data_IF_889476546338
#
_entry.id   IF_889476546338
#
_cell.length_a   1.000
_cell.length_b   1.000
_cell.length_c   1.000
_cell.angle_alpha   90.00
_cell.angle_beta   90.00
_cell.angle_gamma   90.00
#
_symmetry.space_group_name_H-M   'P 1'
#
loop_
_entity.id
_entity.type
_entity.pdbx_description
1 polymer ?
#
# COMPACT_ATOMS: atom_id res chain seq x y z
N UNK A 1 -15.81 1.78 29.09
CA UNK A 1 -14.94 1.69 28.51
C UNK A 1 -14.53 2.78 27.37
N UNK A 2 -13.02 3.29 27.21
CA UNK A 2 -12.66 4.10 26.00
C UNK A 2 -13.26 4.01 24.94
N UNK A 3 -14.48 3.46 24.46
CA UNK A 3 -14.97 3.59 23.24
C UNK A 3 -14.44 4.25 22.30
N UNK A 4 -14.03 5.61 22.48
CA UNK A 4 -13.26 6.51 21.40
C UNK A 4 -12.45 6.27 20.56
N UNK A 5 -11.32 5.92 21.77
CA UNK A 5 -10.22 5.17 21.15
C UNK A 5 -9.94 3.78 20.07
N UNK A 6 -11.39 3.08 20.41
CA UNK A 6 -11.37 1.98 19.53
C UNK A 6 -12.01 2.11 18.25
N UNK A 7 -13.00 3.38 18.37
CA UNK A 7 -13.41 4.05 17.19
C UNK A 7 -12.48 4.58 15.94
N UNK A 8 -11.71 5.63 16.87
CA UNK A 8 -11.24 6.35 16.16
C UNK A 8 -9.50 6.62 15.47
N UNK A 9 -9.24 5.35 15.90
CA UNK A 9 -7.91 4.34 15.79
C UNK A 9 -7.81 3.99 14.33
N UNK A 10 -8.98 3.17 14.28
CA UNK A 10 -9.45 2.64 13.06
C UNK A 10 -9.79 3.21 11.80
N UNK A 11 -10.36 4.73 12.10
CA UNK A 11 -10.86 5.33 11.10
C UNK A 11 -9.79 6.28 10.57
N UNK A 12 -8.31 6.76 11.85
CA UNK A 12 -6.90 6.80 11.42
C UNK A 12 -6.07 6.37 10.35
N UNK A 13 -6.81 4.95 10.80
CA UNK A 13 -5.56 3.87 10.01
C UNK A 13 -6.16 3.87 8.38
N UNK A 14 -7.61 3.56 8.24
CA UNK A 14 -8.39 3.64 7.05
C UNK A 14 -7.40 5.01 5.99
N UNK A 15 -7.53 6.20 6.69
CA UNK A 15 -7.19 7.28 6.24
C UNK A 15 -5.44 7.32 5.88
N UNK A 16 -5.05 6.64 6.65
CA UNK A 16 -3.20 6.12 6.15
C UNK A 16 -3.08 4.74 5.09
N UNK A 17 -3.87 4.02 5.08
CA UNK A 17 -3.94 3.05 4.00
C UNK A 17 -4.40 3.51 2.87
N UNK A 18 -5.58 4.30 2.77
CA UNK A 18 -5.73 5.26 1.45
C UNK A 18 -4.46 5.98 1.17
N UNK A 19 -3.94 6.83 2.15
CA UNK A 19 -3.30 7.77 1.72
C UNK A 19 -1.60 6.98 0.97
N UNK A 20 -1.26 5.92 1.42
CA UNK A 20 -0.52 4.82 1.44
C UNK A 20 -0.59 4.54 -0.22
N UNK A 21 -1.75 4.07 -0.13
CA UNK A 21 -2.02 3.42 -1.72
C UNK A 21 -2.09 4.91 -2.71
N UNK A 22 -2.25 6.16 -2.36
CA UNK A 22 -2.13 7.25 -3.52
C UNK A 22 -0.93 7.53 -3.84
N UNK A 23 0.23 7.34 -2.85
CA UNK A 23 1.27 7.96 -3.28
C UNK A 23 2.41 6.56 -4.00
N UNK A 24 1.58 5.58 -3.46
CA UNK A 24 2.01 4.26 -4.82
C UNK A 24 1.58 4.32 -5.80
N UNK A 25 0.22 4.90 -5.80
CA UNK A 25 -0.11 4.91 -7.53
C UNK A 25 0.34 6.32 -7.79
N UNK A 26 0.76 7.39 -7.24
CA UNK A 26 1.14 8.52 -8.03
C UNK A 26 2.64 8.17 -8.27
N UNK A 27 3.42 6.99 -7.81
CA UNK A 27 4.29 6.37 -8.45
C UNK A 27 4.52 5.96 -9.33
N UNK A 28 3.54 4.81 -9.47
CA UNK A 28 3.22 4.15 -11.03
C UNK A 28 2.97 4.53 -11.96
N UNK A 29 1.82 5.72 -11.69
CA UNK A 29 1.43 6.72 -12.81
C UNK A 29 2.15 7.12 -13.81
N UNK A 30 3.22 7.91 -12.90
CA UNK A 30 4.09 8.35 -13.54
C UNK A 30 5.54 7.84 -14.25
N UNK A 31 5.80 6.70 -13.50
CA UNK A 31 6.59 5.28 -14.62
C UNK A 31 5.66 5.03 -15.56
N UNK A 32 4.59 4.64 -15.72
CA UNK A 32 3.45 4.22 -16.93
C UNK A 32 3.37 5.92 -17.94
N UNK A 33 3.49 7.04 -17.49
CA UNK A 33 3.90 7.85 -18.60
C UNK A 33 4.45 8.13 -19.69
N UNK A 34 5.65 7.82 -18.28
CA UNK A 34 6.68 7.86 -19.60
C UNK A 34 7.20 6.26 -19.91
N UNK A 35 7.17 5.43 -19.83
CA UNK A 35 6.96 4.09 -20.84
C UNK A 35 6.01 4.65 -21.69
N UNK A 36 4.69 5.31 -21.65
CA UNK A 36 3.95 5.78 -22.86
C UNK A 36 4.84 6.15 -23.66
N UNK A 37 5.47 7.60 -23.40
CA UNK A 37 6.23 8.31 -24.08
C UNK A 37 7.11 7.69 -25.23
N UNK A 38 8.00 6.62 -24.47
CA UNK A 38 8.98 5.68 -25.07
C UNK A 38 8.41 4.52 -25.79
N UNK A 39 7.22 4.13 -25.95
CA UNK A 39 6.60 3.17 -26.60
C UNK A 39 5.97 3.46 -28.09
N UNK A 40 5.80 5.08 -28.18
CA UNK A 40 5.91 5.17 -29.78
C UNK A 40 6.63 4.68 -30.67
N UNK A 41 7.55 3.89 -30.20
CA UNK A 41 8.52 2.85 -30.58
C UNK A 41 8.70 1.22 -31.16
N UNK A 42 7.33 1.31 -30.07
CA UNK A 42 7.28 -0.44 -30.01
C UNK A 42 6.08 -1.01 -30.64
N UNK A 43 5.91 -1.84 -31.52
CA UNK A 43 4.57 -2.73 -32.30
C UNK A 43 4.26 -3.31 -31.49
N UNK A 44 2.87 -2.65 -31.28
CA UNK A 44 1.50 -3.29 -30.59
C UNK A 44 1.51 -4.63 -30.73
N UNK A 45 1.13 -6.01 -30.33
CA UNK A 45 1.14 -7.21 -30.17
C UNK A 45 0.98 -7.82 -29.37
N UNK A 46 0.26 -7.63 -28.70
CA UNK A 46 -1.10 -8.90 -27.60
C UNK A 46 -1.93 -8.67 -27.20
N UNK A 47 -2.52 -9.49 -27.11
CA UNK A 47 -4.31 -10.27 -26.75
C UNK A 47 -4.13 -9.84 -25.33
N UNK A 48 -4.43 -8.69 -24.71
CA UNK A 48 -4.54 -8.59 -22.81
C UNK A 48 -5.14 -9.52 -22.70
N UNK A 49 -5.24 -10.06 -21.89
CA UNK A 49 -6.38 -10.78 -21.07
C UNK A 49 -7.26 -10.34 -19.84
N UNK A 50 -8.56 -10.16 -19.79
CA UNK A 50 -9.74 -9.84 -19.27
C UNK A 50 -8.62 -9.85 -17.15
N UNK A 51 -8.21 -10.46 -17.06
CA UNK A 51 -7.42 -10.50 -15.65
C UNK A 51 -6.57 -9.54 -15.95
N UNK A 52 -5.79 -9.85 -16.81
CA UNK A 52 -4.66 -8.57 -17.04
C UNK A 52 -4.77 -6.91 -17.15
N UNK A 53 -6.06 -6.94 -17.65
CA UNK A 53 -7.02 -5.26 -17.69
C UNK A 53 -7.21 -5.15 -16.48
N UNK A 54 -7.45 -5.89 -15.43
CA UNK A 54 -7.87 -5.69 -14.15
C UNK A 54 -6.70 -5.24 -13.48
N UNK A 55 -5.79 -6.23 -13.19
CA UNK A 55 -4.00 -5.72 -12.39
C UNK A 55 -3.82 -4.53 -13.37
N UNK A 56 -3.59 -4.16 -14.94
CA UNK A 56 -3.30 -3.00 -15.34
C UNK A 56 -4.10 -2.17 -14.71
N UNK A 57 -5.16 -1.90 -14.14
CA UNK A 57 -6.09 -0.61 -13.54
C UNK A 57 -4.96 -0.19 -12.92
N UNK A 58 -4.76 1.30 -13.13
CA UNK A 58 -3.83 1.71 -12.09
C UNK A 58 -4.14 1.49 -11.00
N UNK A 59 -5.31 1.55 -10.28
CA UNK A 59 -5.51 2.16 -8.74
C UNK A 59 -5.71 0.31 -8.53
N UNK A 60 -5.68 -0.49 -9.06
CA UNK A 60 -5.51 -1.50 -8.20
C UNK A 60 -4.69 -2.40 -7.75
N UNK A 61 -3.32 -2.11 -8.77
CA UNK A 61 -2.12 -2.26 -7.90
C UNK A 61 -1.61 -1.80 -6.77
N UNK A 62 -1.52 -0.51 -7.02
CA UNK A 62 -1.36 0.29 -5.59
C UNK A 62 -2.00 -0.13 -4.01
N UNK A 63 -3.27 -0.70 -4.42
CA UNK A 63 -4.20 -0.94 -3.59
C UNK A 63 -3.86 -2.58 -3.11
N UNK A 64 -3.87 -2.94 -3.76
CA UNK A 64 -2.92 -4.82 -3.47
C UNK A 64 -1.72 -4.93 -2.94
N UNK A 65 -1.11 -3.92 -2.66
CA UNK A 65 0.23 -4.29 -2.56
C UNK A 65 0.13 -3.60 -1.26
N UNK A 66 -0.35 -2.58 -1.14
CA UNK A 66 -0.39 -1.68 0.30
C UNK A 66 -1.33 -2.80 1.11
N UNK A 67 -2.46 -3.44 0.94
CA UNK A 67 -3.40 -4.57 1.98
C UNK A 67 -2.52 -5.74 1.61
N UNK A 68 -2.02 -6.15 0.88
CA UNK A 68 -0.70 -7.47 1.00
C UNK A 68 0.31 -7.04 2.15
N UNK A 69 0.84 -5.96 1.94
CA UNK A 69 1.79 -5.68 3.07
C UNK A 69 1.21 -5.56 4.66
N UNK A 70 0.20 -4.69 4.84
CA UNK A 70 -0.65 -4.69 5.65
C UNK A 70 -1.03 -5.70 6.44
N UNK A 71 -1.47 -6.87 5.89
CA UNK A 71 -1.84 -8.05 5.83
C UNK A 71 -1.05 -8.87 7.03
N UNK A 72 0.43 -8.89 6.02
CA UNK A 72 1.70 -9.84 6.43
C UNK A 72 2.19 -9.33 8.19
N UNK A 73 2.26 -8.03 7.95
CA UNK A 73 3.09 -7.23 9.48
C UNK A 73 1.40 -6.92 10.25
N UNK A 74 0.42 -7.02 9.89
CA UNK A 74 -0.35 -7.25 10.85
C UNK A 74 -0.28 -8.66 11.43
N UNK A 75 -0.48 -9.43 10.68
CA UNK A 75 -0.44 -11.06 11.63
C UNK A 75 0.54 -10.89 12.14
N UNK A 76 1.41 -11.22 11.64
CA UNK A 76 3.23 -10.93 12.45
C UNK A 76 2.98 -9.53 13.51
N UNK A 77 2.80 -9.06 13.74
CA UNK A 77 2.48 -8.13 14.88
C UNK A 77 1.62 -8.58 15.92
N UNK A 78 0.06 -8.91 15.55
CA UNK A 78 -0.59 -9.64 16.12
C UNK A 78 -0.35 -10.97 16.92
N UNK A 79 0.46 -11.70 16.54
CA UNK A 79 0.71 -13.04 16.78
C UNK A 79 1.88 -12.79 17.92
N UNK A 80 2.56 -11.88 17.51
CA UNK A 80 4.08 -11.38 18.45
C UNK A 80 3.14 -10.88 20.08
N UNK A 81 2.16 -9.67 19.51
CA UNK A 81 1.70 -8.90 20.75
C UNK A 81 0.16 -10.14 21.80
N UNK A 82 -0.49 -10.76 20.67
CA UNK A 82 -1.18 -11.87 21.80
C UNK A 82 -0.64 -12.64 22.77
N UNK A 83 0.82 -13.13 22.64
CA UNK A 83 1.69 -14.04 23.77
C UNK A 83 1.71 -13.42 25.10
N UNK A 84 1.45 -11.81 24.65
CA UNK A 84 2.03 -10.94 26.33
C UNK A 84 1.13 -9.83 26.30
N UNK A 85 -0.35 -9.98 25.60
CA UNK A 85 -1.34 -8.53 25.89
C UNK A 85 -2.36 -9.44 25.74
N UNK A 86 -3.66 -8.52 26.33
CA UNK A 86 -4.75 -8.83 25.86
C UNK A 86 -5.20 -8.69 24.85
N UNK A 87 -6.18 -9.35 23.84
CA UNK A 87 -6.68 -9.72 22.47
C UNK A 87 -7.28 -8.04 21.91
N UNK A 88 -7.80 -7.65 22.43
CA UNK A 88 -7.93 -5.85 22.91
C UNK A 88 -6.96 -4.60 22.27
N UNK A 89 -6.05 -5.07 23.27
CA UNK A 89 -4.48 -4.01 23.17
C UNK A 89 -3.95 -4.94 22.41
N UNK A 90 -3.64 -6.32 21.59
CA UNK A 90 -2.88 -6.99 21.07
C UNK A 90 -3.50 -6.20 19.68
N UNK A 91 -4.82 -6.18 19.01
CA UNK A 91 -5.19 -5.89 18.19
C UNK A 91 -4.57 -4.81 17.75
N UNK A 92 -5.05 -3.61 18.87
CA UNK A 92 -4.97 -2.34 18.60
C UNK A 92 -3.56 -1.74 17.88
N UNK A 93 -2.47 -2.30 18.87
CA UNK A 93 -0.84 -2.01 18.71
C UNK A 93 -0.64 -3.31 17.21
N UNK A 94 -1.44 -4.22 16.92
CA UNK A 94 -1.15 -4.54 15.08
C UNK A 94 -1.01 -3.76 14.40
N UNK A 95 -2.76 -3.26 14.54
CA UNK A 95 -3.25 -2.44 13.46
C UNK A 95 -2.06 -1.04 13.34
N UNK A 96 -1.58 -0.13 14.44
CA UNK A 96 -1.21 0.70 14.54
C UNK A 96 0.30 0.15 13.66
N UNK A 97 0.88 -0.74 14.34
CA UNK A 97 2.43 -0.40 13.50
C UNK A 97 2.18 -0.96 12.10
N UNK A 98 1.79 -1.93 11.97
CA UNK A 98 1.27 -2.57 10.57
C UNK A 98 1.11 -1.09 9.69
N UNK A 99 -0.24 -0.05 10.01
CA UNK A 99 0.10 1.03 9.23
C UNK A 99 0.74 2.08 9.25
N UNK A 100 1.89 1.59 10.40
CA UNK A 100 3.14 2.84 10.32
C UNK A 100 3.70 2.56 9.25
N UNK A 101 4.39 1.09 9.72
CA UNK A 101 4.96 0.22 8.19
C UNK A 101 4.85 0.86 7.14
N UNK A 102 3.13 -0.05 6.59
CA UNK A 102 2.88 0.42 5.31
C UNK A 102 3.06 1.93 4.88
N UNK A 103 3.24 2.94 5.48
CA UNK A 103 3.50 4.15 4.89
C UNK A 103 4.89 4.65 4.94
N UNK A 104 5.75 4.09 6.19
CA UNK A 104 7.16 4.10 5.86
C UNK A 104 7.46 3.18 4.50
N UNK A 105 7.01 1.69 4.04
CA UNK A 105 7.18 1.22 2.91
C UNK A 105 6.91 2.24 1.44
N UNK A 106 5.27 2.65 1.79
CA UNK A 106 4.63 3.68 0.57
C UNK A 106 5.79 5.01 0.56
N UNK A 107 5.93 5.60 1.17
CA UNK A 107 7.24 6.55 1.06
C UNK A 107 9.23 5.85 1.10
N UNK A 108 8.74 4.76 0.90
CA UNK A 108 10.34 4.32 0.72
C UNK A 108 10.24 4.05 -0.95
N UNK A 109 9.48 3.28 -1.19
CA UNK A 109 8.51 3.00 -3.09
C UNK A 109 8.76 4.64 -3.47
N UNK A 110 8.35 5.38 -2.93
CA UNK A 110 8.44 6.68 -3.47
C UNK A 110 10.14 6.87 -3.90
N UNK A 111 10.42 7.36 -2.72
CA UNK A 111 11.78 7.95 -2.78
C UNK A 111 12.62 7.17 -3.63
N UNK A 112 12.50 5.71 -3.77
CA UNK A 112 13.03 5.19 -4.77
C UNK A 112 12.21 5.18 -5.88
N UNK A 113 11.52 5.33 -6.60
CA UNK A 113 11.05 6.03 -8.02
C UNK A 113 11.02 7.23 -8.26
N UNK A 114 11.58 8.33 -7.05
CA UNK A 114 11.74 9.74 -7.22
C UNK A 114 13.24 10.03 -7.40
N UNK A 115 14.41 8.88 -7.02
CA UNK A 115 15.35 9.44 -6.41
C UNK A 115 16.19 9.26 -8.29
N UNK A 116 15.62 8.01 -8.31
CA UNK A 116 16.28 7.88 -9.93
C UNK A 116 16.44 8.65 -10.68
N UNK A 117 15.68 10.30 -10.36
CA UNK A 117 15.53 11.24 -11.43
C UNK A 117 15.62 12.61 -11.10
N UNK A 118 16.14 12.41 -9.90
CA UNK A 118 16.84 14.20 -9.91
C UNK A 118 18.15 14.40 -10.34
N UNK A 119 18.80 13.37 -10.92
CA UNK A 119 19.81 13.31 -11.66
C UNK A 119 20.13 12.39 -12.93
#
# INVERSE_FOLDING_TARGET
GNYIVVILLPIGIWGALFFASTIIFESYAQVERREKLRSQFKKSGSKISTAEKFLKFPITKPLIIVFGLFIVFFFSSYFISYLFLNVTLSFLIAENISAIICLLVANLIEKNYGRIRRF
#
